data_IF_288291668647
#
_entry.id   IF_288291668647
#
_cell.length_a   1.000
_cell.length_b   1.000
_cell.length_c   1.000
_cell.angle_alpha   90.00
_cell.angle_beta   90.00
_cell.angle_gamma   90.00
#
_symmetry.space_group_name_H-M   'P 1'
#
loop_
_entity.id
_entity.type
_entity.pdbx_description
1 polymer ?
#
# COMPACT_ATOMS: atom_id res chain seq x y z
N UNK A 1 29.96 -3.07 9.03
CA UNK A 1 28.86 -3.04 9.68
C UNK A 1 27.60 -4.29 9.42
N UNK A 2 27.55 -5.44 10.05
CA UNK A 2 26.62 -5.99 9.81
C UNK A 2 24.68 -5.60 9.82
N UNK A 3 24.75 -5.71 8.85
CA UNK A 3 23.06 -5.17 8.78
C UNK A 3 22.17 -6.84 9.45
N UNK A 4 21.71 -6.38 10.79
CA UNK A 4 21.22 -7.94 11.59
C UNK A 4 19.98 -8.69 10.58
N UNK A 5 20.61 -9.79 10.23
CA UNK A 5 19.49 -10.80 9.89
C UNK A 5 17.96 -10.06 9.78
N UNK A 6 17.11 -10.02 8.72
CA UNK A 6 15.64 -10.28 8.47
C UNK A 6 14.85 -11.00 9.08
N UNK A 7 14.57 -10.90 10.76
CA UNK A 7 13.54 -11.68 11.14
C UNK A 7 12.41 -11.63 10.57
N UNK A 8 11.46 -12.81 10.42
CA UNK A 8 10.28 -12.33 9.70
C UNK A 8 9.43 -11.53 10.30
N UNK A 9 9.11 -10.35 10.26
CA UNK A 9 8.50 -9.55 10.98
C UNK A 9 6.40 -9.53 11.26
N UNK A 10 6.30 -11.07 10.25
CA UNK A 10 4.92 -11.56 10.11
C UNK A 10 5.37 -13.09 10.69
N UNK A 11 3.88 -13.83 10.96
CA UNK A 11 3.96 -14.99 11.27
C UNK A 11 3.67 -15.81 9.86
N UNK A 12 4.26 -17.46 10.27
CA UNK A 12 3.78 -17.97 9.15
C UNK A 12 2.94 -18.52 8.49
N UNK A 13 2.88 -19.09 7.36
CA UNK A 13 0.78 -19.39 7.32
C UNK A 13 0.51 -19.84 7.74
N UNK A 14 0.81 -20.84 8.96
CA UNK A 14 0.35 -21.42 10.11
C UNK A 14 -0.32 -20.49 10.54
N UNK A 15 -0.30 -19.07 11.01
CA UNK A 15 -1.01 -17.76 11.71
C UNK A 15 -2.08 -18.16 10.77
N UNK A 16 -2.35 -18.24 9.59
CA UNK A 16 -3.60 -17.93 8.87
C UNK A 16 -4.49 -18.61 8.06
N UNK A 17 -5.27 -19.53 8.84
CA UNK A 17 -5.83 -20.53 8.65
C UNK A 17 -6.72 -20.48 7.15
N UNK A 18 -7.17 -18.92 7.20
CA UNK A 18 -7.76 -18.54 5.52
C UNK A 18 -6.56 -18.38 4.24
N UNK A 19 -5.31 -18.72 4.43
CA UNK A 19 -4.64 -18.36 3.60
C UNK A 19 -4.73 -19.65 2.02
N UNK A 20 -5.50 -19.43 1.02
CA UNK A 20 -6.16 -19.44 0.20
C UNK A 20 -4.53 -20.18 -1.24
N UNK A 21 -3.58 -19.58 -0.12
CA UNK A 21 -2.42 -20.17 -0.80
C UNK A 21 -0.78 -19.83 -0.22
N UNK A 22 -0.51 -20.27 0.21
CA UNK A 22 -0.02 -20.46 1.27
C UNK A 22 2.07 -20.37 0.55
N UNK A 23 1.84 -20.98 -0.80
CA UNK A 23 2.86 -21.21 -1.17
C UNK A 23 3.67 -19.58 -1.72
N UNK A 24 2.07 -18.91 -2.06
CA UNK A 24 2.73 -17.42 -2.38
C UNK A 24 2.46 -16.86 -1.00
N UNK A 25 2.53 -17.43 -0.29
CA UNK A 25 2.37 -15.98 0.96
C UNK A 25 4.33 -16.38 1.58
N UNK A 26 4.43 -17.90 1.28
CA UNK A 26 6.37 -17.78 2.20
C UNK A 26 6.57 -17.07 1.04
N UNK A 27 6.53 -16.74 -0.75
CA UNK A 27 6.99 -16.18 -1.66
C UNK A 27 7.35 -14.37 -1.37
N UNK A 28 6.29 -14.23 -0.70
CA UNK A 28 5.75 -12.88 -0.17
C UNK A 28 7.06 -12.96 1.07
N UNK A 29 6.75 -13.48 1.95
CA UNK A 29 7.56 -13.13 2.95
C UNK A 29 9.59 -13.25 2.51
N UNK A 30 9.48 -14.31 1.61
CA UNK A 30 11.15 -14.09 0.97
C UNK A 30 11.42 -12.78 0.64
N UNK A 31 10.51 -11.82 -0.03
CA UNK A 31 11.09 -10.36 -0.29
C UNK A 31 11.60 -9.48 0.51
N UNK A 32 12.98 -9.21 0.15
CA UNK A 32 13.98 -8.25 0.83
C UNK A 32 13.33 -7.22 0.81
N UNK A 33 13.00 -6.56 1.94
CA UNK A 33 12.38 -5.21 1.96
C UNK A 33 13.32 -3.89 2.96
N UNK A 34 14.42 -4.56 2.66
CA UNK A 34 15.44 -3.48 3.66
C UNK A 34 15.99 -2.07 3.49
N UNK A 35 15.86 -2.58 1.88
CA UNK A 35 16.37 -1.16 1.35
C UNK A 35 14.90 0.44 1.39
N UNK A 36 13.86 -0.45 1.56
CA UNK A 36 12.74 0.56 1.10
C UNK A 36 12.46 0.84 2.52
N UNK A 37 12.69 -0.05 3.91
CA UNK A 37 12.57 0.59 5.30
C UNK A 37 13.26 1.61 5.27
N UNK A 38 14.81 1.18 5.20
CA UNK A 38 15.70 2.23 5.73
C UNK A 38 15.46 3.61 4.63
N UNK A 39 15.13 3.44 2.99
CA UNK A 39 14.70 4.80 2.69
C UNK A 39 13.67 5.81 2.87
N UNK A 40 12.64 4.68 3.72
CA UNK A 40 11.36 5.49 4.27
C UNK A 40 11.61 5.82 5.73
N UNK A 41 12.60 5.24 6.54
CA UNK A 41 12.98 5.82 7.81
C UNK A 41 13.99 7.34 7.48
N UNK A 42 14.58 7.12 6.47
CA UNK A 42 16.00 8.30 6.43
C UNK A 42 15.41 9.80 6.22
N UNK A 43 15.72 11.02 7.31
CA UNK A 43 15.17 11.98 7.89
C UNK A 43 15.15 13.06 7.10
N UNK A 44 15.60 13.29 5.76
CA UNK A 44 16.22 13.74 4.63
C UNK A 44 15.25 13.28 3.27
N UNK A 45 16.00 12.74 2.77
CA UNK A 45 15.50 11.91 1.56
C UNK A 45 14.63 11.09 1.73
N UNK A 46 13.96 10.58 2.59
CA UNK A 46 12.54 9.71 3.50
C UNK A 46 11.36 10.88 4.07
N UNK A 47 11.00 9.49 4.61
CA UNK A 47 9.58 9.83 5.34
C UNK A 47 9.50 10.40 6.91
N UNK A 48 10.83 10.54 7.18
CA UNK A 48 11.04 10.25 8.57
C UNK A 48 10.37 9.18 9.52
N UNK A 49 9.74 8.21 8.80
CA UNK A 49 9.47 7.09 9.92
C UNK A 49 10.17 6.01 10.70
N UNK A 50 9.31 6.32 11.78
CA UNK A 50 10.17 5.43 12.83
C UNK A 50 10.33 3.72 12.46
N UNK A 51 10.69 3.77 13.53
CA UNK A 51 11.04 1.81 13.06
C UNK A 51 9.93 1.01 13.37
N UNK A 52 9.54 1.42 14.31
CA UNK A 52 7.83 0.65 14.85
C UNK A 52 6.92 0.96 13.68
N UNK A 53 6.60 2.31 13.46
CA UNK A 53 5.47 2.79 11.94
C UNK A 53 5.92 1.98 10.86
N UNK A 54 7.50 1.64 10.53
CA UNK A 54 8.20 0.82 9.03
C UNK A 54 7.92 -0.34 9.16
N UNK A 55 8.03 -1.15 10.46
CA UNK A 55 7.48 -2.66 10.61
C UNK A 55 6.00 -2.71 10.49
N UNK A 56 5.09 -1.74 11.23
CA UNK A 56 3.84 -2.11 10.98
C UNK A 56 3.17 -1.84 9.68
N UNK A 57 3.92 -0.87 8.94
CA UNK A 57 3.08 -0.68 7.12
C UNK A 57 3.84 -2.04 6.77
N UNK A 58 4.71 -2.41 6.63
CA UNK A 58 5.44 -3.31 5.94
C UNK A 58 4.60 -5.12 6.32
N UNK A 59 4.34 -5.33 7.48
CA UNK A 59 3.42 -6.20 7.68
C UNK A 59 2.16 -5.88 6.57
N UNK A 60 1.76 -5.00 6.79
CA UNK A 60 0.36 -4.26 5.69
C UNK A 60 0.66 -4.53 4.54
N UNK A 61 1.48 -4.20 3.99
CA UNK A 61 2.10 -4.25 2.85
C UNK A 61 2.04 -5.58 1.92
N UNK A 62 2.71 -6.49 2.55
CA UNK A 62 2.98 -8.05 2.77
C UNK A 62 1.43 -8.28 2.76
N UNK A 63 0.68 -8.49 3.62
CA UNK A 63 -1.09 -8.50 3.08
C UNK A 63 -1.46 -8.03 1.92
N UNK A 64 -1.19 -6.89 1.67
CA UNK A 64 -1.80 -5.85 0.53
C UNK A 64 -1.37 -6.83 -0.74
N UNK A 65 0.03 -6.87 -0.72
CA UNK A 65 0.68 -7.78 -2.20
C UNK A 65 -0.53 -8.99 -2.05
N UNK A 66 -0.45 -10.12 -0.98
CA UNK A 66 -1.15 -11.49 -1.22
C UNK A 66 -2.64 -10.88 -1.73
N UNK A 67 -3.42 -9.67 -0.95
CA UNK A 67 -4.75 -9.51 -1.72
C UNK A 67 -4.61 -9.39 -2.77
N UNK A 68 -3.65 -8.46 -3.19
CA UNK A 68 -3.60 -8.04 -4.93
C UNK A 68 -3.62 -8.84 -5.67
N UNK A 69 -2.79 -10.17 -5.39
CA UNK A 69 -2.21 -11.24 -6.45
C UNK A 69 -4.00 -12.12 -6.39
N UNK A 70 -4.39 -12.24 -5.02
CA UNK A 70 -5.66 -12.94 -5.37
C UNK A 70 -6.87 -12.67 -5.46
N UNK A 71 -7.13 -11.39 -5.75
CA UNK A 71 -8.54 -10.55 -5.91
C UNK A 71 -8.19 -10.34 -7.46
N UNK A 72 -9.09 -10.96 -8.25
CA UNK A 72 -9.30 -10.29 -9.70
C UNK A 72 -10.44 -9.84 -10.21
N UNK A 73 -11.56 -9.99 -9.09
CA UNK A 73 -12.75 -9.10 -9.71
C UNK A 73 -13.06 -7.84 -9.34
N UNK A 74 -12.11 -7.40 -8.49
CA UNK A 74 -12.15 -5.98 -7.91
C UNK A 74 -10.89 -5.34 -7.95
N UNK A 75 -10.58 -4.00 -8.14
CA UNK A 75 -9.14 -3.58 -7.43
C UNK A 75 -8.82 -3.68 -5.85
N UNK A 76 -7.94 -4.16 -5.52
CA UNK A 76 -7.34 -3.94 -4.08
C UNK A 76 -6.83 -2.61 -3.53
N UNK A 77 -7.74 -1.87 -2.72
CA UNK A 77 -7.43 -0.26 -2.65
C UNK A 77 -6.40 -0.28 -0.94
N UNK A 78 -5.15 0.02 -1.91
CA UNK A 78 -3.90 0.48 -0.33
C UNK A 78 -4.49 1.24 0.46
N UNK A 79 -4.39 1.73 1.65
CA UNK A 79 -4.22 2.73 2.54
C UNK A 79 -2.83 3.85 2.58
N UNK A 80 -2.83 5.14 2.25
CA UNK A 80 -1.78 6.31 2.01
C UNK A 80 -0.45 5.39 2.21
N UNK A 81 -0.47 5.01 3.87
CA UNK A 81 0.66 4.40 4.23
C UNK A 81 1.39 3.37 3.48
N UNK A 82 0.31 2.35 2.88
CA UNK A 82 0.57 1.31 2.53
C UNK A 82 1.29 1.13 0.54
N UNK A 83 0.37 2.64 0.37
CA UNK A 83 0.85 3.30 -0.82
C UNK A 83 2.29 3.76 -1.04
N UNK A 84 2.25 4.68 0.17
CA UNK A 84 3.63 5.25 -0.04
C UNK A 84 5.09 3.89 0.22
N UNK A 85 4.69 2.94 1.18
CA UNK A 85 5.43 1.83 0.85
C UNK A 85 5.57 1.11 -0.77
N UNK A 86 4.54 1.05 -1.16
CA UNK A 86 4.81 0.61 -2.70
C UNK A 86 5.25 0.90 -3.31
N UNK A 87 5.42 2.65 -3.74
CA UNK A 87 5.67 3.21 -4.40
C UNK A 87 7.45 3.29 -4.24
N UNK A 88 7.67 3.41 -2.77
CA UNK A 88 9.40 3.00 -2.59
C UNK A 88 10.15 1.55 -2.82
N UNK A 89 9.15 0.88 -2.81
CA UNK A 89 9.55 -0.66 -3.52
C UNK A 89 9.73 -0.79 -5.16
N UNK A 90 8.23 0.23 -5.65
CA UNK A 90 8.52 -0.08 -6.66
C UNK A 90 9.44 1.14 -7.63
N UNK A 91 10.21 2.30 -6.91
CA UNK A 91 11.56 3.59 -7.49
C UNK A 91 12.70 2.19 -7.44
N UNK A 92 12.89 1.93 -6.77
CA UNK A 92 13.86 0.63 -6.96
C UNK A 92 13.51 -0.41 -8.21
N UNK A 93 13.76 0.02 -9.78
CA UNK A 93 12.62 -0.94 -10.63
C UNK A 93 13.81 -2.50 -11.06
N UNK A 94 14.39 -2.56 -10.75
CA UNK A 94 15.60 -3.79 -11.02
C UNK A 94 15.06 -4.66 -9.70
N UNK A 95 15.02 -4.30 -8.45
CA UNK A 95 15.12 -5.08 -7.29
C UNK A 95 13.42 -5.23 -7.71
N UNK A 96 12.65 -4.15 -7.84
CA UNK A 96 10.69 -5.00 -8.01
C UNK A 96 10.39 -5.60 -8.88
N UNK A 97 11.16 -5.68 -10.19
CA UNK A 97 10.74 -6.34 -11.50
C UNK A 97 11.15 -7.88 -11.02
N UNK A 98 12.30 -8.18 -10.14
CA UNK A 98 12.89 -9.55 -10.00
C UNK A 98 11.96 -10.01 -8.94
N UNK A 99 11.77 -9.09 -7.84
CA UNK A 99 10.93 -9.69 -6.72
C UNK A 99 9.31 -9.86 -7.05
N UNK A 100 8.86 -9.33 -8.33
CA UNK A 100 7.60 -9.40 -8.86
C UNK A 100 7.71 -10.37 -9.53
N UNK A 101 8.73 -11.04 -10.31
CA UNK A 101 8.88 -12.47 -11.09
C UNK A 101 9.03 -13.71 -10.57
N UNK A 102 9.90 -13.13 -9.23
CA UNK A 102 10.19 -14.77 -7.99
C UNK A 102 8.60 -15.01 -7.68
N UNK A 103 8.02 -13.45 -7.21
CA UNK A 103 6.87 -13.99 -6.34
C UNK A 103 5.79 -14.11 -7.11
N UNK A 104 5.33 -13.37 -8.46
CA UNK A 104 4.06 -13.62 -9.12
C UNK A 104 4.07 -14.39 -10.29
N UNK A 105 5.05 -14.38 -10.73
CA UNK A 105 5.68 -14.54 -11.91
C UNK A 105 5.52 -13.79 -13.01
N UNK A 106 5.05 -12.94 -12.75
CA UNK A 106 4.59 -11.50 -13.79
C UNK A 106 4.64 -9.82 -12.97
N UNK A 107 4.58 -8.72 -13.25
CA UNK A 107 5.09 -7.72 -13.04
C UNK A 107 3.73 -7.34 -12.23
N UNK A 108 3.80 -7.07 -11.08
CA UNK A 108 2.31 -6.40 -10.50
C UNK A 108 2.39 -4.95 -11.06
N UNK A 109 1.40 -4.50 -11.47
CA UNK A 109 1.41 -3.09 -12.25
C UNK A 109 0.65 -2.14 -10.85
N UNK A 110 0.83 -0.78 -11.28
CA UNK A 110 0.60 0.09 -10.17
C UNK A 110 0.01 1.05 -10.97
N UNK A 111 -1.92 1.20 -10.50
CA UNK A 111 -2.47 2.09 -11.26
C UNK A 111 -3.24 3.66 -10.34
N UNK A 112 -2.21 4.56 -10.11
CA UNK A 112 -2.18 5.38 -9.31
C UNK A 112 -3.82 6.49 -9.28
N UNK A 113 -4.77 6.02 -10.28
CA UNK A 113 -5.90 6.93 -10.67
C UNK A 113 -7.28 6.19 -10.22
N UNK A 114 -6.92 5.70 -9.52
CA UNK A 114 -8.21 4.78 -8.87
C UNK A 114 -8.41 6.00 -8.49
N UNK A 115 -10.19 6.44 -8.85
CA UNK A 115 -10.90 7.68 -7.87
C UNK A 115 -10.97 8.86 -8.62
N UNK A 116 -10.17 9.40 -9.23
CA UNK A 116 -10.17 10.50 -10.36
C UNK A 116 -10.43 11.02 -11.32
N UNK A 117 -11.18 10.01 -12.04
CA UNK A 117 -11.79 9.89 -13.36
C UNK A 117 -13.52 10.20 -13.68
N UNK A 118 -13.96 11.18 -12.54
CA UNK A 118 -14.98 10.89 -12.09
C UNK A 118 -16.14 10.77 -10.82
N UNK A 119 -17.13 10.39 -11.06
CA UNK A 119 -17.86 10.05 -9.79
C UNK A 119 -18.24 8.87 -9.44
N UNK A 120 -18.18 8.03 -11.06
CA UNK A 120 -18.04 6.71 -11.33
C UNK A 120 -16.94 5.47 -10.71
N UNK A 121 -15.60 6.39 -10.98
CA UNK A 121 -14.39 5.70 -10.49
C UNK A 121 -14.36 6.08 -8.93
N UNK A 122 -15.18 7.23 -8.49
CA UNK A 122 -14.60 7.62 -7.04
C UNK A 122 -15.06 6.71 -6.38
N UNK A 123 -17.14 5.98 -6.75
CA UNK A 123 -17.41 5.46 -6.27
C UNK A 123 -16.80 3.58 -6.26
N UNK A 124 -16.21 3.77 -7.43
CA UNK A 124 -15.74 2.07 -7.27
C UNK A 124 -14.40 2.32 -6.43
N UNK A 125 -13.72 2.99 -6.24
CA UNK A 125 -12.50 3.23 -5.17
C UNK A 125 -13.52 3.01 -3.89
N UNK A 126 -14.56 3.89 -3.54
CA UNK A 126 -15.45 3.30 -1.73
C UNK A 126 -15.34 2.00 -1.69
N UNK A 127 -16.06 1.48 -2.99
CA UNK A 127 -16.56 -0.04 -3.13
C UNK A 127 -15.56 -0.76 -3.32
N UNK A 128 -14.32 -0.79 -3.34
CA UNK A 128 -13.03 -1.46 -3.68
C UNK A 128 -12.52 -1.48 -2.61
N UNK A 129 -12.52 -0.34 -1.50
CA UNK A 129 -11.85 -0.65 -0.41
C UNK A 129 -12.85 -0.94 0.47
N UNK A 130 -13.82 -0.42 0.93
CA UNK A 130 -14.74 -1.80 1.69
C UNK A 130 -14.57 -3.11 0.91
N UNK A 131 -14.51 -4.03 0.25
CA UNK A 131 -13.78 -5.45 -0.04
C UNK A 131 -12.73 -5.61 0.41
N UNK A 132 -11.76 -4.49 -0.09
CA UNK A 132 -10.32 -5.03 0.64
C UNK A 132 -10.66 -5.05 2.15
N UNK A 133 -11.03 -4.15 3.13
CA UNK A 133 -10.86 -4.13 4.58
C UNK A 133 -11.86 -5.84 4.81
N UNK A 134 -12.76 -6.03 4.15
CA UNK A 134 -13.60 -7.17 4.41
C UNK A 134 -12.66 -8.53 4.21
N UNK A 135 -12.12 -8.38 3.18
CA UNK A 135 -11.02 -9.46 2.56
C UNK A 135 -9.77 -9.79 3.28
N UNK A 136 -9.18 -8.74 3.58
CA UNK A 136 -8.45 -8.36 4.86
C UNK A 136 -8.93 -9.20 6.57
N UNK A 137 -9.68 -8.38 7.04
CA UNK A 137 -10.26 -9.39 8.02
C UNK A 137 -10.29 -10.86 8.00
N UNK A 138 -11.25 -10.91 6.74
CA UNK A 138 -11.60 -12.48 6.73
C UNK A 138 -9.93 -13.49 6.86
N UNK A 139 -9.30 -12.83 5.32
CA UNK A 139 -8.28 -13.58 5.36
C UNK A 139 -6.71 -13.43 6.45
N UNK A 140 -6.68 -12.52 7.47
CA UNK A 140 -5.60 -12.51 8.35
C UNK A 140 -6.42 -11.94 9.83
N UNK A 141 -7.74 -12.29 10.18
CA UNK A 141 -8.32 -11.72 11.19
C UNK A 141 -7.54 -10.52 12.29
N UNK A 142 -7.69 -9.70 11.32
CA UNK A 142 -6.96 -8.56 12.02
C UNK A 142 -7.61 -7.28 11.10
N UNK A 143 -8.67 -6.07 11.41
CA UNK A 143 -8.92 -4.92 10.52
C UNK A 143 -7.62 -4.69 9.87
N UNK A 144 -8.03 -4.03 8.50
CA UNK A 144 -7.08 -3.54 7.88
C UNK A 144 -6.67 -2.42 8.45
N UNK A 145 -5.38 -1.82 7.99
CA UNK A 145 -4.83 -0.35 8.88
C UNK A 145 -5.59 0.70 8.71
N UNK A 146 -6.19 1.54 9.73
CA UNK A 146 -6.63 2.50 9.67
C UNK A 146 -6.07 3.79 9.44
N UNK A 147 -5.53 3.77 7.80
CA UNK A 147 -5.26 5.21 7.21
C UNK A 147 -6.09 5.13 6.44
N UNK A 148 -6.51 6.68 5.99
CA UNK A 148 -7.36 6.45 5.28
C UNK A 148 -7.42 6.20 3.99
N UNK A 149 -7.93 5.56 2.62
CA UNK A 149 -7.80 5.04 1.35
C UNK A 149 -6.35 5.73 1.12
N UNK A 150 -5.90 5.41 -0.21
CA UNK A 150 -4.91 6.52 -0.42
C UNK A 150 -5.95 6.53 -1.86
N UNK A 151 -6.21 8.49 -1.56
CA UNK A 151 -6.89 8.87 -2.47
C UNK A 151 -5.54 9.25 -3.16
N UNK A 152 -5.26 9.16 -4.98
CA UNK A 152 -4.14 9.25 -5.35
C UNK A 152 -4.34 11.01 -5.77
N UNK A 153 -4.95 12.04 -5.23
CA UNK A 153 -5.05 13.22 -5.49
C UNK A 153 -3.69 14.12 -4.67
N UNK A 154 -3.51 13.51 -3.48
CA UNK A 154 -1.95 14.13 -2.76
C UNK A 154 -0.83 14.04 -3.62
N UNK A 155 -0.79 14.36 -4.69
CA UNK A 155 0.55 13.89 -5.50
C UNK A 155 1.41 14.68 -4.42
N UNK A 156 2.64 13.59 -3.19
CA UNK A 156 3.71 13.78 -3.32
C UNK A 156 5.07 14.69 -3.97
N UNK A 157 4.43 15.68 -4.94
CA UNK A 157 5.02 16.48 -5.64
C UNK A 157 5.32 17.32 -4.76
N UNK A 158 6.53 17.57 -4.34
CA UNK A 158 7.03 18.64 -3.20
C UNK A 158 6.51 20.17 -4.04
N UNK A 159 5.30 20.56 -4.06
CA UNK A 159 4.79 21.85 -3.87
C UNK A 159 4.34 22.38 -2.73
N UNK A 160 5.65 22.96 -2.07
CA UNK A 160 5.25 23.55 -0.50
C UNK A 160 3.65 24.51 -0.71
N UNK A 161 3.42 24.87 0.42
CA UNK A 161 2.67 25.62 1.34
C UNK A 161 1.20 26.06 0.79
N UNK A 162 0.07 25.93 0.80
CA UNK A 162 -0.83 26.89 1.04
C UNK A 162 -2.13 26.78 0.32
N UNK A 163 -3.51 26.00 1.08
CA UNK A 163 -4.77 26.25 0.65
C UNK A 163 -5.37 25.61 2.69
N UNK A 164 -5.28 27.64 2.91
CA UNK A 164 -6.15 27.72 4.24
C UNK A 164 -7.46 28.05 3.80
N UNK A 165 -8.13 26.60 4.85
CA UNK A 165 -9.51 27.53 5.51
C UNK A 165 -10.49 28.52 5.34
N UNK A 166 -11.06 28.45 3.99
CA UNK A 166 -12.27 29.20 4.42
C UNK A 166 -13.47 29.23 3.55
N UNK A 167 -14.27 29.05 4.34
CA UNK A 167 -15.68 29.46 3.73
C UNK A 167 -16.66 29.12 2.72
N UNK A 168 -17.49 28.43 3.15
CA UNK A 168 -18.85 28.67 2.22
C UNK A 168 -19.32 29.90 1.23
N UNK A 169 -19.83 29.61 0.57
CA UNK A 169 -20.79 31.40 0.31
C UNK A 169 -20.99 31.24 -1.30
N UNK A 170 -22.20 31.27 -1.72
CA UNK A 170 -22.90 31.62 -2.77
C UNK A 170 -22.42 32.92 -3.62
N UNK A 171 -22.75 32.34 -4.70
CA UNK A 171 -22.02 33.27 -5.76
C UNK A 171 -23.02 32.95 -7.46
N UNK A 172 -24.15 33.02 -7.28
CA UNK A 172 -25.35 33.07 -8.64
C UNK A 172 -24.34 33.89 -10.02
N UNK A 173 -25.13 32.59 -10.58
CA UNK A 173 -25.19 33.07 -12.69
C UNK A 173 -25.61 34.82 -12.38
N UNK A 174 -24.68 35.17 -13.39
CA UNK A 174 -25.08 36.92 -14.13
C UNK A 174 -24.25 36.41 -15.38
N UNK A 175 -25.61 36.06 -16.96
CA UNK A 175 -25.48 36.92 -17.98
C UNK A 175 -23.90 36.48 -19.01
#
# INVERSE_FOLDING_TARGET
MQLAGNTPVIGGADQYPNLSNPGLWSRIQAIDLSMVKMKLMHPKDGKNWSQEKVDEVEKCYRRYLYLSYMQKDYPVVPTHDIDDFWHQHILDTFAYARDCKATFGEFMHHFPYLGLRGPEDALLLKSSFERTCADHLRIFNEPYMTSAPADCGDAACGCTKGCGSNSCGDGTVRA
#
